data_IF_440990946284
#
_entry.id   IF_440990946284
#
_cell.length_a   1.000
_cell.length_b   1.000
_cell.length_c   1.000
_cell.angle_alpha   90.00
_cell.angle_beta   90.00
_cell.angle_gamma   90.00
#
_symmetry.space_group_name_H-M   'P 1'
#
loop_
_entity.id
_entity.type
_entity.pdbx_description
1 polymer ?
#
# COMPACT_ATOMS: atom_id res chain seq x y z
N UNK A 1 -4.43 35.81 10.47
CA UNK A 1 -3.72 34.94 9.81
C UNK A 1 -4.30 33.81 9.76
N UNK A 2 -4.52 32.98 8.70
CA UNK A 2 -5.15 31.69 8.46
C UNK A 2 -4.65 30.84 9.47
N UNK A 3 -5.87 29.47 9.69
CA UNK A 3 -5.74 29.24 10.66
C UNK A 3 -4.67 27.75 10.75
N UNK A 4 -4.02 28.11 9.73
CA UNK A 4 -3.22 26.91 8.75
C UNK A 4 -1.50 27.05 9.40
N UNK A 5 -1.71 28.83 9.19
CA UNK A 5 -0.10 29.79 9.80
C UNK A 5 -0.19 29.34 11.09
N UNK A 6 -1.44 29.27 12.02
CA UNK A 6 -1.16 29.71 13.28
C UNK A 6 -0.77 28.25 13.75
N UNK A 7 -1.06 26.90 13.20
CA UNK A 7 -0.73 25.40 13.78
C UNK A 7 0.84 25.42 13.43
N UNK A 8 1.31 25.79 11.94
CA UNK A 8 2.32 25.97 11.83
C UNK A 8 3.36 26.37 12.77
N UNK A 9 2.90 27.58 13.09
CA UNK A 9 3.81 28.56 14.04
C UNK A 9 3.76 27.66 15.14
N UNK A 10 2.82 27.41 16.05
CA UNK A 10 2.93 26.22 17.16
C UNK A 10 4.08 25.10 16.72
N UNK A 11 3.86 24.49 15.91
CA UNK A 11 4.93 23.30 15.10
C UNK A 11 6.16 23.88 14.98
N UNK A 12 6.39 24.96 14.90
CA UNK A 12 7.64 25.53 14.69
C UNK A 12 8.14 25.08 13.10
N UNK A 13 6.95 25.20 12.01
CA UNK A 13 7.52 24.56 10.66
C UNK A 13 7.77 26.11 10.45
N UNK A 14 8.88 26.31 9.41
CA UNK A 14 9.37 27.01 8.38
C UNK A 14 8.51 27.10 7.03
N UNK A 15 7.66 28.35 7.31
CA UNK A 15 7.44 28.52 6.26
C UNK A 15 7.51 28.52 4.88
N UNK A 16 8.90 28.43 4.27
CA UNK A 16 9.81 28.09 3.36
C UNK A 16 9.22 26.55 2.75
N UNK A 17 9.65 25.90 3.81
CA UNK A 17 9.26 24.35 3.56
C UNK A 17 7.46 24.27 4.00
N UNK A 18 6.87 24.81 4.33
CA UNK A 18 5.31 24.38 4.12
C UNK A 18 4.50 24.71 3.12
N UNK A 19 5.47 25.81 2.18
CA UNK A 19 4.87 26.44 1.24
C UNK A 19 4.71 25.56 0.01
N UNK A 20 5.77 24.47 -0.13
CA UNK A 20 6.15 23.41 -0.68
C UNK A 20 4.92 22.21 -0.60
N UNK A 21 4.57 22.40 0.10
CA UNK A 21 3.11 21.25 0.07
C UNK A 21 1.53 21.86 -0.05
N UNK A 22 1.54 21.07 -1.45
CA UNK A 22 0.68 21.53 -1.91
C UNK A 22 -0.86 20.38 -2.42
N UNK A 23 -0.30 19.41 -2.68
CA UNK A 23 -1.19 18.07 -2.71
C UNK A 23 -1.42 16.77 -1.61
N UNK A 24 -0.30 16.90 -0.97
CA UNK A 24 0.25 15.82 0.39
C UNK A 24 0.36 16.36 1.48
N UNK A 25 -0.86 17.15 1.97
CA UNK A 25 -0.91 17.68 3.19
C UNK A 25 -1.04 16.37 4.51
N UNK A 26 0.20 16.25 5.22
CA UNK A 26 -0.06 15.55 5.90
C UNK A 26 -1.17 15.75 7.40
N UNK A 27 -2.11 15.21 7.72
CA UNK A 27 -3.26 15.45 8.76
C UNK A 27 -3.38 13.97 9.66
N UNK A 28 -4.14 14.27 11.00
CA UNK A 28 -4.47 13.04 11.70
C UNK A 28 -5.44 12.52 10.95
N UNK A 29 -5.63 11.06 10.40
CA UNK A 29 -6.98 10.77 10.66
C UNK A 29 -8.44 10.80 11.77
N UNK A 30 -9.71 11.57 10.74
CA UNK A 30 -10.70 11.61 11.45
C UNK A 30 -11.10 10.82 10.28
N UNK A 31 -12.83 10.07 10.90
CA UNK A 31 -13.53 9.76 10.06
C UNK A 31 -14.56 10.75 9.64
N UNK A 32 -15.02 12.02 10.80
CA UNK A 32 -15.87 13.37 10.32
C UNK A 32 -15.51 13.76 9.03
N UNK A 33 -14.00 13.71 8.77
CA UNK A 33 -13.56 14.57 7.97
C UNK A 33 -12.84 13.78 6.11
N UNK A 34 -14.11 12.78 6.54
CA UNK A 34 -13.62 11.97 4.88
C UNK A 34 -14.60 12.30 3.74
N UNK A 35 -15.49 12.64 4.22
CA UNK A 35 -16.44 13.18 2.75
C UNK A 35 -16.21 14.40 2.28
N UNK A 36 -14.89 15.33 2.91
CA UNK A 36 -14.86 16.76 2.73
C UNK A 36 -14.18 16.78 1.52
N UNK A 37 -14.09 17.65 0.65
CA UNK A 37 -13.25 18.03 -0.42
C UNK A 37 -11.90 18.14 -0.61
N UNK A 38 -11.20 17.87 0.93
CA UNK A 38 -9.70 18.30 0.86
C UNK A 38 -8.88 17.24 0.39
N UNK A 39 -9.11 16.38 -0.85
CA UNK A 39 -8.60 15.62 -1.56
C UNK A 39 -6.55 15.86 -1.44
N UNK A 40 -6.05 17.04 -1.02
CA UNK A 40 -4.70 17.11 -1.29
C UNK A 40 -4.15 16.78 0.05
N UNK A 41 -5.36 16.16 1.38
CA UNK A 41 -4.47 15.59 2.69
C UNK A 41 -4.49 14.27 2.67
N UNK A 42 -3.19 13.69 3.21
CA UNK A 42 -3.35 12.42 3.47
C UNK A 42 -2.55 11.90 5.15
N UNK A 43 -3.38 10.50 4.68
CA UNK A 43 -2.95 9.94 6.25
C UNK A 43 -1.96 9.24 5.85
N UNK A 44 -0.80 9.14 7.22
CA UNK A 44 -0.07 7.96 7.23
C UNK A 44 -0.55 6.89 8.28
N UNK A 45 -0.22 5.67 8.16
CA UNK A 45 -0.85 5.21 9.02
C UNK A 45 0.44 4.04 9.39
N UNK A 46 0.48 3.07 10.04
CA UNK A 46 1.54 2.20 10.90
C UNK A 46 0.57 0.48 10.72
N UNK A 47 1.67 -0.09 9.89
CA UNK A 47 1.07 -1.71 9.91
C UNK A 47 0.69 -2.30 11.09
N UNK A 48 -0.55 -3.15 10.87
CA UNK A 48 -0.96 -4.12 12.19
C UNK A 48 -2.23 -3.04 12.62
N UNK A 49 -2.58 -2.44 12.26
CA UNK A 49 -4.27 -1.58 12.21
C UNK A 49 -5.03 -1.48 11.12
N UNK A 50 -5.36 -2.35 10.70
CA UNK A 50 -5.83 -2.75 9.19
C UNK A 50 -7.34 -2.43 9.92
N UNK A 51 -7.67 -3.49 10.42
CA UNK A 51 -9.06 -3.27 10.59
C UNK A 51 -9.86 -2.48 11.72
N UNK A 52 -9.14 -1.58 12.14
CA UNK A 52 -9.10 -0.25 13.19
C UNK A 52 -9.95 0.74 12.13
N UNK A 53 -8.80 0.43 11.25
CA UNK A 53 -8.77 1.29 10.24
C UNK A 53 -10.56 1.38 9.22
N UNK A 54 -10.52 0.57 8.64
CA UNK A 54 -11.57 -0.05 8.31
C UNK A 54 -12.98 0.28 8.95
N UNK A 55 -12.93 -0.33 10.39
CA UNK A 55 -13.98 0.15 10.86
C UNK A 55 -14.43 1.46 11.12
N UNK A 56 -13.22 2.66 11.20
CA UNK A 56 -12.99 3.90 10.58
C UNK A 56 -13.12 4.60 9.34
N UNK A 57 -13.19 3.57 8.14
CA UNK A 57 -14.04 4.64 6.94
C UNK A 57 -12.72 4.49 6.12
N UNK A 58 -11.60 3.74 6.40
CA UNK A 58 -10.37 3.88 5.34
C UNK A 58 -10.58 3.71 3.89
N UNK A 59 -11.94 2.53 3.43
CA UNK A 59 -12.07 2.18 2.58
C UNK A 59 -12.67 3.38 1.41
N UNK A 60 -13.99 4.49 1.67
CA UNK A 60 -14.69 5.42 1.27
C UNK A 60 -13.67 6.85 1.25
N UNK A 61 -12.43 6.90 2.40
CA UNK A 61 -11.48 7.45 2.24
C UNK A 61 -9.95 7.54 1.38
N UNK A 62 -9.86 6.39 1.17
CA UNK A 62 -9.15 5.98 0.33
C UNK A 62 -9.96 6.00 -1.55
N UNK A 63 -11.12 6.08 -1.88
CA UNK A 63 -11.65 6.65 -3.04
C UNK A 63 -11.50 8.02 -3.24
N UNK A 64 -10.98 8.78 -2.33
CA UNK A 64 -10.73 10.24 -2.51
C UNK A 64 -9.44 10.70 -2.11
N UNK A 65 -8.70 9.69 -1.02
CA UNK A 65 -7.60 11.00 -0.85
C UNK A 65 -6.58 9.39 -0.86
N UNK A 66 -5.19 10.34 -0.47
CA UNK A 66 -4.31 9.27 -0.27
C UNK A 66 -3.74 8.59 1.03
N UNK A 67 -3.48 7.55 1.11
CA UNK A 67 -2.93 7.14 2.48
C UNK A 67 -1.41 6.49 2.13
N UNK A 68 -0.92 6.79 2.97
CA UNK A 68 0.23 6.01 3.55
C UNK A 68 0.41 4.68 4.10
N UNK A 69 1.01 3.64 4.25
CA UNK A 69 1.33 2.85 5.28
C UNK A 69 2.87 2.29 4.98
N UNK A 70 3.28 2.03 6.72
CA UNK A 70 4.20 1.82 7.02
C UNK A 70 4.56 0.79 7.68
N UNK A 71 5.78 0.61 7.92
CA UNK A 71 6.65 -0.53 8.50
C UNK A 71 6.56 -0.22 10.12
N UNK A 72 6.05 -1.61 11.56
CA UNK A 72 6.06 -0.83 12.26
C UNK A 72 7.50 -0.51 12.82
N UNK A 73 8.09 0.40 13.67
CA UNK A 73 9.18 1.17 14.34
C UNK A 73 9.51 -0.76 15.24
N UNK A 74 8.82 -1.21 15.54
CA UNK A 74 9.17 -2.67 16.32
C UNK A 74 10.43 -3.65 15.45
N UNK A 75 10.25 -3.35 14.13
CA UNK A 75 10.88 -4.19 13.02
C UNK A 75 12.27 -3.41 13.09
N UNK A 76 12.92 -3.73 13.90
CA UNK A 76 14.56 -3.15 13.69
C UNK A 76 15.51 -3.81 12.80
N UNK A 77 15.11 -4.89 12.18
CA UNK A 77 15.94 -5.60 11.34
C UNK A 77 15.27 -5.44 9.72
N UNK A 78 14.72 -4.80 9.78
CA UNK A 78 13.94 -3.96 8.31
C UNK A 78 13.29 -5.10 7.65
N UNK A 79 12.67 -6.23 8.15
CA UNK A 79 11.60 -6.59 7.43
C UNK A 79 10.06 -6.07 7.21
N UNK A 80 9.79 -6.61 6.22
CA UNK A 80 8.16 -6.08 5.91
C UNK A 80 7.36 -6.71 5.97
N UNK A 81 6.05 -6.03 6.33
CA UNK A 81 4.26 -6.76 6.33
C UNK A 81 4.33 -7.09 5.08
N UNK A 82 3.26 -7.93 4.35
CA UNK A 82 2.71 -8.36 3.42
C UNK A 82 1.95 -7.07 2.91
N UNK A 83 2.13 -6.71 1.50
CA UNK A 83 1.62 -5.40 0.93
C UNK A 83 0.02 -5.91 0.79
N UNK A 84 0.02 -6.81 0.74
CA UNK A 84 -1.21 -7.35 0.01
C UNK A 84 -2.84 -6.73 0.23
N UNK A 85 -2.89 -7.03 1.82
CA UNK A 85 -4.07 -6.37 2.77
C UNK A 85 -4.15 -4.68 2.79
N UNK A 86 -2.72 -4.18 2.30
CA UNK A 86 -3.20 -2.87 2.16
C UNK A 86 -3.68 -2.29 0.76
N UNK A 87 -3.06 -3.13 0.03
CA UNK A 87 -3.67 -2.69 -1.42
C UNK A 87 -5.14 -3.09 -1.87
N UNK A 88 -5.33 -4.35 -1.52
CA UNK A 88 -6.99 -5.02 -1.28
C UNK A 88 -7.99 -3.73 -0.78
N UNK A 89 -7.51 -2.70 0.43
CA UNK A 89 -8.18 -1.74 0.45
C UNK A 89 -8.43 -0.30 -0.07
N UNK A 90 -7.48 -0.27 -1.17
CA UNK A 90 -7.12 0.76 -2.04
C UNK A 90 -6.35 1.65 -1.26
N UNK A 91 -4.99 1.08 -0.24
CA UNK A 91 -3.81 2.05 0.07
C UNK A 91 -2.98 2.30 -0.96
N UNK A 92 -2.43 3.83 -1.13
CA UNK A 92 -1.96 3.58 -2.39
C UNK A 92 -0.29 3.99 -2.42
N UNK A 93 0.02 4.28 -0.84
CA UNK A 93 1.84 4.50 -0.69
C UNK A 93 1.96 3.30 0.56
N UNK A 94 1.68 2.05 -0.47
CA UNK A 94 2.09 1.15 0.61
C UNK A 94 4.10 0.73 0.72
N UNK A 95 4.80 1.46 1.80
CA UNK A 95 5.78 1.80 2.15
C UNK A 95 6.31 -0.04 2.65
N UNK A 96 7.59 -0.07 2.00
CA UNK A 96 8.43 -1.23 2.21
C UNK A 96 9.82 -1.06 2.54
N UNK A 97 10.72 -1.78 2.88
CA UNK A 97 11.92 -1.60 3.32
C UNK A 97 13.11 -2.19 2.17
N UNK A 98 13.04 -1.53 1.32
CA UNK A 98 13.61 -2.09 -0.40
C UNK A 98 14.93 -2.78 0.01
N UNK A 99 15.95 -2.12 0.79
CA UNK A 99 17.10 -2.82 1.17
C UNK A 99 16.80 -4.23 1.45
N UNK A 100 15.39 -4.67 2.00
CA UNK A 100 15.20 -6.35 2.39
C UNK A 100 14.83 -7.32 1.08
N UNK A 101 15.32 -8.04 0.59
CA UNK A 101 15.00 -9.33 -0.90
C UNK A 101 14.00 -10.25 0.14
N UNK A 102 13.07 -10.23 1.19
CA UNK A 102 11.98 -10.60 1.41
C UNK A 102 10.67 -10.78 0.58
N UNK A 103 9.77 -11.84 0.78
CA UNK A 103 8.62 -12.07 -0.14
C UNK A 103 8.23 -10.95 -0.02
N UNK A 104 7.74 -10.20 0.54
CA UNK A 104 6.82 -8.18 0.24
C UNK A 104 7.46 -8.03 -0.71
N UNK A 105 8.80 -7.66 -0.59
CA UNK A 105 9.28 -6.69 -1.30
C UNK A 105 9.53 -7.62 -2.76
N UNK A 106 9.55 -8.89 -3.00
CA UNK A 106 8.99 -9.76 -4.23
C UNK A 106 7.75 -9.54 -5.04
N UNK A 107 6.83 -9.15 -4.03
CA UNK A 107 5.68 -9.05 -4.82
C UNK A 107 5.13 -8.09 -5.25
N UNK A 108 6.18 -6.60 -4.21
CA UNK A 108 6.14 -5.42 -4.81
C UNK A 108 6.49 -4.97 -6.30
N UNK A 109 7.50 -5.21 -6.19
CA UNK A 109 8.43 -5.81 -7.77
C UNK A 109 7.60 -6.26 -8.77
N UNK A 110 7.11 -7.64 -8.44
CA UNK A 110 5.83 -8.03 -9.53
C UNK A 110 5.18 -7.18 -9.68
N UNK A 111 4.52 -6.73 -8.55
CA UNK A 111 2.78 -5.29 -9.12
C UNK A 111 3.39 -4.72 -9.85
N UNK A 112 4.53 -3.93 -9.36
CA UNK A 112 5.07 -2.51 -10.39
C UNK A 112 5.99 -3.27 -11.89
N UNK A 113 6.05 -4.75 -11.99
CA UNK A 113 5.85 -4.92 -13.22
C UNK A 113 4.54 -4.43 -14.16
N UNK A 114 3.80 -4.15 -14.19
CA UNK A 114 3.01 -3.65 -14.78
C UNK A 114 3.07 -2.30 -15.36
N UNK A 115 2.72 -1.86 -16.65
CA UNK A 115 2.10 -0.28 -16.59
C UNK A 115 3.92 0.01 -16.61
N UNK A 116 4.70 -0.52 -17.69
CA UNK A 116 5.96 -0.23 -17.90
C UNK A 116 7.06 0.19 -17.08
N UNK A 117 6.95 -0.38 -15.25
CA UNK A 117 7.56 -0.02 -14.71
C UNK A 117 7.92 1.53 -14.30
N UNK A 118 6.88 1.97 -14.17
CA UNK A 118 6.92 3.46 -13.86
C UNK A 118 6.47 3.42 -12.17
N UNK A 119 6.13 3.11 -11.75
CA UNK A 119 5.76 3.34 -10.22
C UNK A 119 3.89 3.48 -9.99
N UNK A 120 3.42 3.50 -11.17
CA UNK A 120 2.15 3.61 -11.01
C UNK A 120 1.57 2.29 -11.09
N UNK A 121 0.50 1.88 -11.17
CA UNK A 121 -0.47 0.67 -11.39
C UNK A 121 -2.05 1.07 -11.10
N UNK A 122 -2.49 1.34 -11.66
CA UNK A 122 -4.06 1.87 -12.44
C UNK A 122 -5.33 0.80 -10.83
N UNK A 123 -6.22 1.14 -10.54
CA UNK A 123 -6.72 0.47 -8.98
C UNK A 123 -7.29 -0.20 -10.27
N UNK A 124 -8.18 -1.37 -10.12
CA UNK A 124 -8.83 -2.01 -11.05
C UNK A 124 -10.46 -1.36 -10.81
N UNK A 125 -11.31 -1.37 -11.73
CA UNK A 125 -12.63 -0.51 -11.81
C UNK A 125 -13.44 -0.56 -10.88
N UNK A 126 -13.66 -1.96 -10.24
CA UNK A 126 -14.16 -2.46 -9.23
C UNK A 126 -14.28 -1.48 -7.77
N UNK A 127 -12.65 -0.90 -7.38
CA UNK A 127 -12.40 -0.59 -6.15
C UNK A 127 -12.38 0.77 -6.34
N UNK A 128 -12.84 1.28 -7.56
CA UNK A 128 -13.02 2.83 -7.42
C UNK A 128 -14.85 3.45 -7.20
N UNK A 129 -15.04 2.37 -7.25
CA UNK A 129 -17.01 2.74 -6.78
C UNK A 129 -17.03 2.70 -5.13
N UNK A 130 -18.36 3.33 -4.72
CA UNK A 130 -18.94 3.29 -3.74
C UNK A 130 -19.31 2.33 -3.41
N UNK A 131 -19.46 0.92 -4.05
CA UNK A 131 -19.82 0.02 -3.62
C UNK A 131 -18.66 -1.06 -3.23
N UNK A 132 -17.97 -0.74 -3.61
CA UNK A 132 -16.33 -1.77 -3.31
C UNK A 132 -16.17 -1.81 -1.89
N UNK A 133 -16.40 -3.28 -1.82
CA UNK A 133 -16.38 -3.77 -0.19
C UNK A 133 -15.31 -5.23 -0.64
N UNK A 134 -14.18 -5.29 -0.18
CA UNK A 134 -13.24 -6.51 0.12
C UNK A 134 -13.96 -7.70 0.94
N UNK A 135 -14.67 -7.36 1.45
CA UNK A 135 -15.36 -8.55 2.46
C UNK A 135 -16.33 -9.27 1.52
N UNK A 136 -17.16 -8.68 0.54
CA UNK A 136 -18.09 -8.90 0.08
C UNK A 136 -17.73 -9.10 -1.73
N UNK A 137 -17.37 -10.15 -2.22
CA UNK A 137 -16.71 -9.74 -3.19
C UNK A 137 -17.77 -9.93 -4.22
N UNK A 138 -19.12 -10.92 -4.07
CA UNK A 138 -20.29 -10.81 -4.75
C UNK A 138 -20.72 -9.16 -5.17
N UNK A 139 -20.78 -8.50 -4.89
CA UNK A 139 -21.04 -7.15 -4.90
C UNK A 139 -20.36 -5.98 -5.69
N UNK A 140 -18.91 -6.83 -6.19
CA UNK A 140 -17.85 -6.10 -6.95
C UNK A 140 -18.06 -6.87 -8.14
N UNK A 141 -18.76 -5.86 -9.09
CA UNK A 141 -19.31 -6.36 -10.91
C UNK A 141 -18.42 -6.91 -11.95
N UNK A 142 -17.03 -7.06 -11.53
CA UNK A 142 -16.13 -7.57 -12.29
C UNK A 142 -15.47 -9.08 -11.60
N UNK A 143 -16.38 -9.98 -10.26
CA UNK A 143 -15.82 -10.79 -9.76
C UNK A 143 -16.35 -11.90 -10.67
N UNK A 144 -16.02 -12.09 -11.75
CA UNK A 144 -16.11 -13.86 -12.71
C UNK A 144 -14.72 -14.41 -11.82
N UNK A 145 -15.30 -15.40 -11.38
CA UNK A 145 -13.97 -16.36 -10.95
C UNK A 145 -13.16 -16.90 -12.00
N UNK A 146 -12.37 -16.92 -11.64
CA UNK A 146 -11.28 -18.05 -12.41
C UNK A 146 -10.87 -19.20 -11.94
N UNK A 147 -10.39 -19.99 -12.77
CA UNK A 147 -10.28 -21.12 -12.31
C UNK A 147 -8.67 -21.25 -13.19
N UNK A 148 -7.97 -21.41 -12.01
CA UNK A 148 -6.32 -21.37 -12.57
C UNK A 148 -5.83 -22.75 -12.28
N UNK A 149 -5.39 -23.80 -12.85
CA UNK A 149 -4.89 -24.72 -13.11
C UNK A 149 -3.29 -24.78 -13.22
N UNK A 150 -2.24 -24.84 -12.42
CA UNK A 150 -0.98 -24.73 -12.52
C UNK A 150 -0.17 -25.80 -12.17
N UNK A 151 0.19 -26.84 -13.36
CA UNK A 151 0.93 -28.23 -13.18
C UNK A 151 2.49 -27.84 -13.44
N UNK A 152 3.34 -27.95 -12.67
CA UNK A 152 4.66 -28.11 -12.45
C UNK A 152 5.42 -29.20 -13.53
N UNK A 153 5.77 -29.20 -14.74
CA UNK A 153 6.36 -29.96 -15.60
C UNK A 153 7.60 -30.27 -15.21
N UNK A 154 8.72 -29.23 -15.27
CA UNK A 154 10.15 -29.59 -14.96
C UNK A 154 10.70 -28.03 -14.96
N UNK A 155 12.16 -28.05 -14.26
CA UNK A 155 12.52 -26.93 -14.01
C UNK A 155 14.45 -27.06 -14.87
N UNK A 156 14.71 -25.96 -15.47
CA UNK A 156 16.13 -25.88 -15.70
C UNK A 156 16.67 -25.08 -15.68
N UNK A 157 18.17 -24.97 -15.71
CA UNK A 157 19.30 -24.25 -14.93
C UNK A 157 18.59 -23.69 -13.35
N UNK A 158 18.44 -24.28 -12.77
CA UNK A 158 18.39 -24.35 -11.51
C UNK A 158 19.79 -24.41 -10.97
N UNK A 159 19.81 -23.10 -10.20
CA UNK A 159 21.42 -22.76 -9.57
C UNK A 159 20.82 -22.81 -8.08
N UNK A 160 22.00 -22.94 -7.06
CA UNK A 160 21.89 -22.85 -5.51
C UNK A 160 22.45 -21.73 -5.05
N UNK A 161 22.20 -21.24 -4.06
CA UNK A 161 22.83 -19.69 -3.52
C UNK A 161 24.60 -20.33 -3.01
N UNK A 162 24.64 -21.06 -2.16
CA UNK A 162 25.24 -22.01 -2.13
C UNK A 162 26.54 -22.94 -2.93
N UNK A 163 27.80 -21.98 -2.91
CA UNK A 163 28.56 -22.93 -4.28
C UNK A 163 29.17 -24.28 -3.77
N UNK A 164 29.24 -24.05 -2.60
CA UNK A 164 30.30 -25.15 -1.92
C UNK A 164 29.47 -26.51 -1.41
N UNK A 165 28.06 -26.47 -1.61
CA UNK A 165 27.08 -27.67 -1.54
C UNK A 165 26.75 -28.34 -2.90
N UNK A 166 27.12 -29.66 -3.17
CA UNK A 166 26.37 -29.96 -4.18
C UNK A 166 25.30 -29.99 -5.45
N UNK A 167 24.99 -30.82 -5.66
CA UNK A 167 23.84 -30.72 -6.82
C UNK A 167 22.23 -29.92 -6.14
N UNK A 168 21.23 -28.92 -6.36
CA UNK A 168 20.27 -29.46 -5.70
C UNK A 168 19.84 -30.62 -5.77
N UNK A 169 18.79 -30.25 -5.23
CA UNK A 169 17.42 -30.96 -4.64
C UNK A 169 16.29 -29.77 -4.68
N UNK A 170 16.05 -29.66 -5.69
CA UNK A 170 14.63 -28.63 -5.76
C UNK A 170 13.13 -29.11 -5.84
N UNK A 171 12.53 -28.34 -5.29
CA UNK A 171 11.01 -28.58 -4.99
C UNK A 171 9.94 -26.83 -5.15
N UNK A 172 8.80 -27.09 -6.22
CA UNK A 172 8.45 -25.96 -6.55
C UNK A 172 6.78 -25.73 -5.65
#
# INVERSE_FOLDING_TARGET
MSILRTKEKEKRIAAELSNLVVYCQAVPFDPAHIYNDAFYEMCSFVEGKLDKLLEKGLLPFNSRKLSRVYPNGSRITSTNYSPVPMWNVGCHMVALNYQTGDKPMQLNQGKFLANGRCGYVLKPGYMLTDEFDPANAEKCGTAYPIRLNVQVIGGRHLSRKDKNKGICSPFV
#
